data_IF_000945740439
#
_entry.id   IF_000945740439
#
_cell.length_a   1.000
_cell.length_b   1.000
_cell.length_c   1.000
_cell.angle_alpha   90.00
_cell.angle_beta   90.00
_cell.angle_gamma   90.00
#
_symmetry.space_group_name_H-M   'P 1'
#
loop_
_entity.id
_entity.type
_entity.pdbx_description
1 polymer ?
#
# COMPACT_ATOMS: atom_id res chain seq x y z
N UNK A 1 61.44 -24.59 42.71
CA UNK A 1 60.13 -23.10 42.61
C UNK A 1 58.96 -23.87 43.70
N UNK A 2 58.38 -23.12 44.42
CA UNK A 2 57.60 -23.56 45.44
C UNK A 2 56.16 -23.74 44.61
N UNK A 3 55.34 -24.32 44.93
CA UNK A 3 53.94 -25.26 44.19
C UNK A 3 52.75 -23.06 43.77
N UNK A 4 53.18 -22.53 45.03
CA UNK A 4 52.30 -21.11 44.60
C UNK A 4 53.40 -19.90 44.09
N UNK A 5 54.11 -20.27 43.50
CA UNK A 5 55.03 -19.67 42.24
C UNK A 5 55.17 -19.98 40.98
N UNK A 6 54.70 -21.65 40.71
CA UNK A 6 54.31 -22.29 39.24
C UNK A 6 52.48 -21.54 39.47
N UNK A 7 52.06 -21.28 40.16
CA UNK A 7 50.68 -21.01 40.04
C UNK A 7 50.04 -19.57 39.62
N UNK A 8 51.35 -18.75 40.25
CA UNK A 8 51.50 -17.38 39.41
C UNK A 8 52.06 -17.04 37.96
N UNK A 9 53.11 -17.75 37.85
CA UNK A 9 53.24 -18.15 36.91
C UNK A 9 52.78 -18.58 35.38
N UNK A 10 51.89 -19.58 35.87
CA UNK A 10 50.16 -19.88 35.24
C UNK A 10 49.60 -19.16 34.50
N UNK A 11 48.78 -18.45 35.74
CA UNK A 11 48.07 -17.51 35.70
C UNK A 11 48.19 -16.10 35.25
N UNK A 12 49.69 -15.44 35.04
CA UNK A 12 50.45 -14.68 34.13
C UNK A 12 50.59 -14.67 32.76
N UNK A 13 51.16 -16.38 32.59
CA UNK A 13 50.73 -16.82 31.04
C UNK A 13 49.50 -16.61 30.27
N UNK A 14 48.65 -17.58 31.49
CA UNK A 14 46.64 -17.18 30.57
C UNK A 14 46.57 -15.55 30.67
N UNK A 15 47.09 -14.48 31.04
CA UNK A 15 46.63 -13.48 30.51
C UNK A 15 46.83 -12.86 29.93
N UNK A 16 48.46 -12.79 29.59
CA UNK A 16 48.89 -12.11 29.38
C UNK A 16 48.81 -13.16 27.09
N UNK A 17 48.04 -14.28 27.22
CA UNK A 17 47.52 -14.87 25.81
C UNK A 17 45.88 -14.39 25.91
N UNK A 18 45.22 -14.41 26.74
CA UNK A 18 44.35 -13.54 26.87
C UNK A 18 44.08 -12.42 26.09
N UNK A 19 44.80 -11.42 26.63
CA UNK A 19 45.34 -9.80 26.32
C UNK A 19 45.78 -9.78 24.78
N UNK A 20 46.96 -10.81 24.40
CA UNK A 20 47.24 -10.98 23.20
C UNK A 20 46.26 -11.61 21.99
N UNK A 21 45.07 -12.13 22.66
CA UNK A 21 43.96 -12.87 21.67
C UNK A 21 43.32 -11.98 21.36
N UNK A 22 42.88 -10.91 22.51
CA UNK A 22 42.04 -9.79 21.97
C UNK A 22 42.27 -8.88 21.22
N UNK A 23 43.30 -8.25 21.25
CA UNK A 23 43.95 -7.77 20.09
C UNK A 23 43.66 -7.95 19.21
N UNK A 24 44.27 -8.74 19.28
CA UNK A 24 44.30 -9.93 17.50
C UNK A 24 42.57 -9.71 16.65
N UNK A 25 41.94 -10.65 17.46
CA UNK A 25 40.70 -10.57 17.31
C UNK A 25 39.70 -9.10 16.94
N UNK A 26 40.84 -8.21 17.77
CA UNK A 26 39.79 -6.61 17.37
C UNK A 26 40.42 -6.24 16.02
N UNK A 27 41.38 -6.89 16.17
CA UNK A 27 42.47 -6.16 14.38
C UNK A 27 41.89 -6.85 13.10
N UNK A 28 41.02 -8.35 13.55
CA UNK A 28 40.39 -8.83 12.51
C UNK A 28 38.37 -8.50 12.08
N UNK A 29 38.20 -7.95 13.41
CA UNK A 29 36.73 -7.24 13.18
C UNK A 29 36.99 -6.35 12.21
N UNK A 30 37.83 -5.40 12.17
CA UNK A 30 37.55 -3.73 11.12
C UNK A 30 37.13 -4.14 9.46
N UNK A 31 36.44 -4.44 9.85
CA UNK A 31 35.23 -4.21 8.23
C UNK A 31 36.20 -3.18 7.57
N UNK A 32 36.83 -3.47 5.98
CA UNK A 32 37.29 -2.53 5.42
C UNK A 32 36.49 -1.19 5.07
N UNK A 33 36.50 -0.06 5.93
CA UNK A 33 35.97 1.32 5.34
C UNK A 33 36.17 1.55 3.42
N UNK A 34 34.77 1.03 2.96
CA UNK A 34 35.13 1.70 1.90
C UNK A 34 35.13 3.11 1.86
N UNK A 35 36.15 3.76 1.38
CA UNK A 35 36.13 5.03 0.91
C UNK A 35 35.75 4.97 -0.49
N UNK A 36 34.00 5.57 -0.04
CA UNK A 36 33.01 6.07 -0.89
C UNK A 36 33.87 7.44 -1.38
N UNK A 37 34.32 7.14 -2.53
CA UNK A 37 34.48 8.25 -3.23
C UNK A 37 33.21 9.03 -3.45
N UNK A 38 33.44 10.04 -2.68
CA UNK A 38 32.33 11.64 -2.91
C UNK A 38 32.67 11.74 -4.04
N UNK A 39 31.99 11.53 -5.20
CA UNK A 39 31.38 12.10 -6.40
C UNK A 39 30.10 12.90 -6.31
N UNK A 40 30.80 14.23 -6.01
CA UNK A 40 29.35 15.01 -5.66
C UNK A 40 28.94 15.50 -7.17
N UNK A 41 27.89 14.22 -7.29
CA UNK A 41 26.66 14.35 -7.95
C UNK A 41 25.84 15.60 -7.44
N UNK A 42 26.13 16.67 -7.79
CA UNK A 42 25.53 18.08 -7.54
C UNK A 42 24.14 17.56 -7.56
N UNK A 43 23.19 17.16 -6.81
CA UNK A 43 21.61 17.35 -6.88
C UNK A 43 21.21 18.47 -7.32
N UNK A 44 20.85 18.40 -8.24
CA UNK A 44 20.31 20.17 -8.71
C UNK A 44 18.51 20.17 -7.59
N UNK A 45 18.77 20.90 -6.31
CA UNK A 45 17.47 20.87 -5.87
C UNK A 45 16.78 21.77 -7.31
N UNK A 46 15.42 20.09 -7.44
CA UNK A 46 14.35 20.82 -7.51
C UNK A 46 13.71 21.97 -7.48
N UNK A 47 13.63 23.02 -8.61
CA UNK A 47 13.69 24.81 -8.14
C UNK A 47 11.67 24.42 -7.74
N UNK A 48 10.88 24.93 -6.50
CA UNK A 48 9.85 25.34 -6.49
C UNK A 48 9.22 25.98 -7.96
N UNK A 49 8.26 25.16 -8.08
CA UNK A 49 7.05 26.03 -9.40
C UNK A 49 7.59 27.44 -9.30
N UNK A 50 7.56 27.94 -10.39
CA UNK A 50 7.58 29.26 -10.26
C UNK A 50 6.41 30.05 -10.08
N UNK A 51 6.04 30.86 -9.72
CA UNK A 51 4.44 31.73 -10.05
C UNK A 51 3.63 31.65 -11.11
N UNK A 52 4.08 31.56 -12.34
CA UNK A 52 4.00 31.61 -13.79
C UNK A 52 3.51 30.32 -13.86
N UNK A 53 4.36 28.95 -13.16
CA UNK A 53 3.68 27.48 -14.06
C UNK A 53 2.90 27.13 -13.10
N UNK A 54 2.06 27.89 -11.86
CA UNK A 54 1.99 27.39 -10.80
C UNK A 54 0.67 28.23 -11.22
N UNK A 55 0.62 29.44 -11.72
CA UNK A 55 -0.90 30.10 -12.89
C UNK A 55 -1.48 29.31 -13.55
N UNK A 56 -0.23 28.97 -14.77
CA UNK A 56 -0.69 28.15 -15.85
C UNK A 56 -1.26 26.97 -15.72
N UNK A 57 -1.25 26.46 -14.49
CA UNK A 57 -1.74 24.72 -13.81
C UNK A 57 -3.01 25.16 -13.39
N UNK A 58 -2.72 26.13 -12.73
CA UNK A 58 -4.46 26.62 -11.99
C UNK A 58 -5.17 27.40 -13.39
N UNK A 59 -5.08 27.18 -14.77
CA UNK A 59 -5.81 27.33 -15.54
C UNK A 59 -6.23 26.51 -16.36
N UNK A 60 -5.35 25.26 -16.06
CA UNK A 60 -5.70 24.22 -16.78
C UNK A 60 -6.78 23.32 -15.86
N UNK A 61 -6.77 24.10 -14.71
CA UNK A 61 -7.70 23.55 -14.00
C UNK A 61 -9.39 23.61 -13.71
N UNK A 62 -9.44 24.92 -14.67
CA UNK A 62 -10.13 25.74 -15.05
C UNK A 62 -10.64 25.18 -15.94
N UNK A 63 -10.27 25.03 -17.20
CA UNK A 63 -10.44 24.65 -18.19
C UNK A 63 -10.60 23.19 -17.92
N UNK A 64 -10.43 22.01 -17.41
CA UNK A 64 -10.99 20.63 -16.84
C UNK A 64 -11.99 20.50 -15.89
N UNK A 65 -12.39 21.78 -15.70
CA UNK A 65 -13.77 21.86 -14.49
C UNK A 65 -15.14 22.21 -15.89
N UNK A 66 -14.72 22.52 -16.94
CA UNK A 66 -15.51 23.20 -18.09
C UNK A 66 -15.96 21.93 -19.30
N UNK A 67 -15.18 20.64 -18.99
CA UNK A 67 -15.23 19.86 -19.84
C UNK A 67 -16.54 18.75 -19.17
N UNK A 68 -17.29 18.03 -20.06
CA UNK A 68 -18.51 17.38 -19.42
C UNK A 68 -18.39 16.08 -19.31
N UNK A 69 -17.02 15.37 -20.14
CA UNK A 69 -17.06 13.74 -19.57
C UNK A 69 -15.49 14.03 -19.03
N UNK A 70 -15.86 12.68 -17.82
CA UNK A 70 -14.67 12.17 -17.28
C UNK A 70 -13.42 12.08 -18.17
N UNK A 71 -13.83 11.33 -19.29
CA UNK A 71 -12.65 10.98 -19.79
C UNK A 71 -11.98 12.27 -20.60
N UNK A 72 -12.84 13.24 -20.82
CA UNK A 72 -12.29 14.56 -21.11
C UNK A 72 -11.32 14.80 -20.27
N UNK A 73 -11.58 15.23 -19.20
CA UNK A 73 -11.00 15.82 -18.06
C UNK A 73 -9.42 15.12 -17.53
N UNK A 74 -9.77 13.38 -17.83
CA UNK A 74 -8.45 12.94 -17.73
C UNK A 74 -7.48 13.25 -18.72
N UNK A 75 -7.98 12.92 -20.06
CA UNK A 75 -7.00 13.06 -21.17
C UNK A 75 -6.00 14.92 -20.77
N UNK A 76 -7.38 15.33 -20.17
CA UNK A 76 -6.82 17.22 -20.40
C UNK A 76 -5.34 16.66 -19.30
N UNK A 77 -6.00 16.28 -18.07
CA UNK A 77 -5.02 16.29 -16.83
C UNK A 77 -3.57 15.78 -17.18
N UNK A 78 -3.96 14.53 -17.99
CA UNK A 78 -2.71 13.40 -18.54
C UNK A 78 -1.66 14.62 -19.00
N UNK A 79 -2.45 14.98 -20.08
CA UNK A 79 -1.27 15.69 -20.94
C UNK A 79 -0.71 16.65 -21.05
N UNK A 80 -1.40 17.97 -19.47
CA UNK A 80 -0.92 18.73 -18.89
C UNK A 80 0.59 18.70 -17.79
N UNK A 81 0.37 17.30 -17.34
CA UNK A 81 1.32 17.22 -16.16
C UNK A 81 2.85 17.09 -17.12
N UNK A 82 3.36 17.24 -15.90
CA UNK A 82 5.12 17.00 -16.49
C UNK A 82 5.43 15.40 -15.79
N UNK A 83 6.61 14.87 -16.30
CA UNK A 83 6.74 13.56 -15.70
C UNK A 83 6.46 13.50 -14.36
N UNK A 84 7.45 14.30 -13.33
CA UNK A 84 6.90 14.46 -12.18
C UNK A 84 6.21 14.78 -11.02
N UNK A 85 4.90 15.13 -11.94
CA UNK A 85 3.93 15.17 -11.57
C UNK A 85 3.15 13.89 -11.54
N UNK A 86 3.56 13.33 -12.68
CA UNK A 86 2.67 12.23 -13.39
C UNK A 86 3.23 11.27 -12.30
N UNK A 87 4.29 10.63 -12.06
CA UNK A 87 5.22 9.82 -10.86
C UNK A 87 4.47 9.82 -9.82
N UNK A 88 3.95 11.20 -9.22
CA UNK A 88 3.60 11.88 -8.03
C UNK A 88 2.00 11.24 -7.96
N UNK A 89 1.49 11.17 -8.51
CA UNK A 89 -0.02 10.33 -8.93
C UNK A 89 -0.10 9.09 -8.35
N UNK A 90 0.75 8.51 -9.06
CA UNK A 90 0.81 7.04 -9.08
C UNK A 90 1.70 6.10 -8.05
N UNK A 91 2.21 6.82 -6.66
CA UNK A 91 2.21 6.69 -5.40
C UNK A 91 1.73 6.97 -4.36
N UNK A 92 1.20 5.77 -3.54
CA UNK A 92 0.93 5.99 -2.20
C UNK A 92 1.74 5.54 -1.50
N UNK A 93 1.99 6.76 -0.13
CA UNK A 93 2.77 7.26 0.57
C UNK A 93 2.59 7.14 2.06
N UNK A 94 3.51 6.23 3.21
CA UNK A 94 2.86 6.72 4.53
C UNK A 94 3.97 7.66 4.79
N UNK A 95 3.60 7.59 6.69
CA UNK A 95 4.95 8.78 7.01
C UNK A 95 4.76 8.44 8.53
N UNK A 96 5.19 8.84 9.40
CA UNK A 96 5.45 8.89 11.29
C UNK A 96 4.80 10.15 11.34
N UNK A 97 3.69 10.61 12.34
CA UNK A 97 3.37 11.62 13.64
C UNK A 97 1.78 11.55 13.39
N UNK A 98 1.33 12.53 13.80
CA UNK A 98 -0.33 12.08 14.36
C UNK A 98 -0.86 13.64 13.39
N UNK A 99 0.18 14.27 12.76
CA UNK A 99 -0.12 15.32 12.31
C UNK A 99 0.85 15.49 10.56
N UNK A 100 0.47 15.80 9.70
CA UNK A 100 1.34 16.32 8.70
C UNK A 100 3.00 16.37 8.54
N UNK A 101 4.03 15.61 8.54
CA UNK A 101 5.31 15.72 9.10
C UNK A 101 6.03 16.66 7.98
N UNK A 102 6.93 16.97 8.33
CA UNK A 102 7.93 17.79 7.27
C UNK A 102 7.96 17.18 5.98
N UNK A 103 8.58 15.07 6.31
CA UNK A 103 8.75 14.70 5.07
C UNK A 103 7.54 14.49 4.48
N UNK A 104 6.79 14.03 4.74
CA UNK A 104 5.08 14.12 3.96
C UNK A 104 5.03 15.32 3.62
N UNK A 105 5.05 16.66 3.91
CA UNK A 105 5.09 17.71 3.17
C UNK A 105 5.53 18.11 1.98
N UNK A 106 7.26 17.83 2.09
CA UNK A 106 8.14 17.73 1.01
C UNK A 106 7.18 16.79 -0.15
N UNK A 107 6.84 15.61 0.14
CA UNK A 107 6.93 14.69 -0.66
C UNK A 107 5.16 15.38 -1.69
N UNK A 108 4.13 16.07 -0.93
CA UNK A 108 3.44 16.38 -1.26
C UNK A 108 3.57 17.55 -2.32
N UNK A 109 4.27 18.49 -2.01
CA UNK A 109 4.73 19.69 -2.19
C UNK A 109 5.60 19.83 -3.29
N UNK A 110 6.71 19.39 -3.62
CA UNK A 110 7.57 19.04 -4.22
C UNK A 110 8.18 17.48 -5.35
N UNK A 111 7.07 16.84 -4.75
CA UNK A 111 7.56 15.12 -5.29
C UNK A 111 5.59 15.34 -5.84
N UNK A 112 4.80 15.78 -5.86
CA UNK A 112 3.47 15.83 -6.08
C UNK A 112 2.79 14.67 -5.83
N UNK A 113 2.69 13.61 -4.91
CA UNK A 113 2.63 12.62 -4.09
C UNK A 113 0.85 12.80 -4.43
N UNK A 114 0.02 12.11 -4.85
CA UNK A 114 -1.20 12.14 -4.71
C UNK A 114 -2.34 11.48 -3.98
N UNK A 115 -1.26 10.42 -3.06
CA UNK A 115 -2.12 9.08 -2.02
C UNK A 115 -1.60 8.80 -0.76
N UNK A 116 -2.19 8.90 0.10
CA UNK A 116 -1.77 8.14 1.43
C UNK A 116 -2.42 7.09 1.87
N UNK A 117 -1.20 6.74 2.75
CA UNK A 117 -1.66 5.23 3.31
C UNK A 117 -1.26 5.57 5.26
N UNK A 118 -2.75 5.25 6.03
CA UNK A 118 -2.07 5.59 7.39
C UNK A 118 -2.21 4.41 8.11
N UNK A 119 -1.72 4.52 9.06
CA UNK A 119 -0.96 3.30 10.33
C UNK A 119 -1.20 3.43 11.65
N UNK A 120 -1.34 2.56 12.52
CA UNK A 120 -1.74 3.18 14.34
C UNK A 120 -0.67 4.28 14.28
N UNK A 121 0.31 3.94 14.05
CA UNK A 121 1.46 5.25 14.22
C UNK A 121 0.65 6.70 13.89
N UNK A 122 -0.04 6.44 13.50
CA UNK A 122 -0.60 8.20 12.75
C UNK A 122 -1.81 8.12 13.61
N UNK A 123 -2.47 7.76 14.43
CA UNK A 123 -3.73 7.50 14.81
C UNK A 123 -4.20 7.22 16.57
N UNK A 124 -5.03 8.60 17.04
CA UNK A 124 -4.80 8.33 18.48
C UNK A 124 -6.12 8.07 19.06
N UNK A 125 -7.01 8.78 18.12
CA UNK A 125 -8.67 9.13 18.90
C UNK A 125 -9.21 9.55 17.24
N UNK A 126 -10.22 8.85 17.18
CA UNK A 126 -11.44 9.09 15.67
C UNK A 126 -11.02 10.89 15.62
N UNK A 127 -11.38 11.50 16.37
CA UNK A 127 -11.23 13.45 16.21
C UNK A 127 -9.57 13.16 15.21
N UNK A 128 -8.80 13.00 16.45
CA UNK A 128 -7.56 13.33 15.50
C UNK A 128 -7.42 13.01 14.17
N UNK A 129 -7.78 11.66 13.72
CA UNK A 129 -7.41 10.80 12.84
C UNK A 129 -8.10 12.14 11.65
N UNK A 130 -9.50 12.10 11.83
CA UNK A 130 -10.55 12.98 11.33
C UNK A 130 -9.73 14.19 10.90
N UNK A 131 -9.18 15.23 11.61
CA UNK A 131 -8.57 16.20 11.73
C UNK A 131 -7.13 16.07 10.85
N UNK A 132 -6.37 14.95 10.87
CA UNK A 132 -5.51 14.75 9.78
C UNK A 132 -5.38 14.20 8.78
N UNK A 133 -6.83 13.43 8.10
CA UNK A 133 -7.11 13.61 7.19
C UNK A 133 -7.69 14.91 6.61
N UNK A 134 -8.17 15.72 7.16
CA UNK A 134 -8.96 17.08 6.78
C UNK A 134 -7.57 18.02 6.43
N UNK A 135 -6.81 18.01 7.25
CA UNK A 135 -5.60 18.52 6.93
C UNK A 135 -4.55 18.13 5.77
N UNK A 136 -4.35 17.02 5.66
CA UNK A 136 -4.02 16.28 4.28
C UNK A 136 -4.90 16.56 2.82
N UNK A 137 -6.08 16.66 3.09
CA UNK A 137 -7.15 16.89 1.94
C UNK A 137 -6.88 18.99 1.45
N UNK A 138 -6.89 19.06 2.81
CA UNK A 138 -6.21 20.91 2.93
C UNK A 138 -5.00 20.92 1.77
N UNK A 139 -3.70 19.81 2.00
CA UNK A 139 -2.76 19.77 1.38
C UNK A 139 -2.84 19.68 0.02
N UNK A 140 -3.45 18.89 -0.12
CA UNK A 140 -4.32 18.32 -1.47
C UNK A 140 -4.81 19.62 -2.40
N UNK A 141 -5.53 20.51 -1.64
CA UNK A 141 -6.30 21.68 -2.32
C UNK A 141 -5.28 22.39 -2.03
N UNK A 142 -4.39 22.90 -2.19
CA UNK A 142 -2.79 23.77 -2.12
C UNK A 142 -2.78 23.25 -3.58
N UNK A 143 -2.12 21.79 -3.94
CA UNK A 143 -1.62 21.87 -5.49
C UNK A 143 -1.90 22.51 -6.17
N UNK A 144 -1.33 22.58 -7.35
CA UNK A 144 -1.64 23.04 -8.41
C UNK A 144 -3.32 22.49 -8.90
N UNK A 145 -3.21 21.43 -9.49
CA UNK A 145 -4.09 20.75 -9.68
C UNK A 145 -5.06 20.42 -9.25
N UNK A 146 -5.16 20.85 -7.53
CA UNK A 146 -6.39 20.93 -6.58
C UNK A 146 -7.09 19.26 -7.13
N UNK A 147 -6.01 18.14 -7.13
CA UNK A 147 -6.82 16.85 -6.95
C UNK A 147 -7.04 16.45 -5.43
N UNK A 148 -7.78 15.89 -5.03
CA UNK A 148 -8.36 15.27 -3.77
C UNK A 148 -7.17 14.04 -3.70
N UNK A 149 -7.04 13.44 -2.49
CA UNK A 149 -6.10 12.69 -1.95
C UNK A 149 -7.12 10.92 -2.24
N UNK A 150 -6.23 10.37 -2.75
CA UNK A 150 -7.14 8.81 -1.75
C UNK A 150 -5.58 8.44 -0.45
N UNK A 151 -6.83 8.33 0.66
CA UNK A 151 -6.23 7.82 1.89
C UNK A 151 -6.75 6.99 2.30
N UNK A 152 -6.10 5.71 2.57
CA UNK A 152 -6.01 4.82 2.56
C UNK A 152 -5.55 4.02 4.34
N UNK A 153 -6.02 3.04 4.66
CA UNK A 153 -5.84 2.26 6.04
C UNK A 153 -6.17 0.84 5.37
N UNK A 154 -5.53 -0.21 6.56
CA UNK A 154 -5.92 -1.47 6.30
C UNK A 154 -6.85 -1.66 7.58
N UNK A 155 -8.02 -1.95 7.63
CA UNK A 155 -9.07 -2.20 8.60
C UNK A 155 -10.06 -3.34 8.34
N UNK A 156 -9.25 -4.46 8.10
CA UNK A 156 -9.64 -5.29 7.65
C UNK A 156 -10.86 -6.51 8.78
N UNK A 157 -10.42 -5.72 10.17
CA UNK A 157 -11.04 -6.95 11.29
C UNK A 157 -10.34 -7.64 12.14
N UNK A 158 -10.44 -8.12 12.94
CA UNK A 158 -9.67 -9.28 13.91
C UNK A 158 -8.13 -8.92 14.20
N UNK A 159 -7.34 -9.15 14.04
CA UNK A 159 -6.23 -8.86 14.37
C UNK A 159 -5.44 -7.73 13.01
N UNK A 160 -6.00 -7.50 12.41
CA UNK A 160 -6.04 -6.36 11.26
C UNK A 160 -6.45 -4.89 11.07
N UNK A 161 -6.43 -4.10 12.88
CA UNK A 161 -7.68 -3.75 12.72
C UNK A 161 -6.62 -2.16 13.61
N UNK A 162 -7.29 -0.95 13.31
CA UNK A 162 -6.44 0.39 13.93
C UNK A 162 -7.54 0.42 14.77
N UNK A 163 -6.64 1.23 16.17
CA UNK A 163 -7.35 1.96 17.14
C UNK A 163 -8.44 0.99 18.19
N UNK A 164 -7.98 -0.70 18.05
CA UNK A 164 -8.76 -1.48 18.26
C UNK A 164 -9.66 -1.33 19.84
N UNK A 165 -9.32 -0.16 20.43
CA UNK A 165 -9.89 0.25 21.35
C UNK A 165 -10.84 1.06 21.37
N UNK A 166 -10.88 2.03 20.70
CA UNK A 166 -11.50 3.27 20.08
C UNK A 166 -12.44 2.45 18.95
N UNK A 167 -12.18 2.00 17.98
CA UNK A 167 -13.45 1.29 16.63
C UNK A 167 -13.85 0.43 17.12
N UNK A 168 -15.52 0.08 16.64
CA UNK A 168 -16.48 -1.17 16.74
C UNK A 168 -15.16 -2.18 16.62
N UNK A 169 -15.84 -3.43 17.23
CA UNK A 169 -14.69 -4.69 17.34
C UNK A 169 -14.76 -5.37 16.35
N UNK A 170 -14.67 -5.32 14.76
CA UNK A 170 -14.76 -5.79 13.28
C UNK A 170 -14.38 -7.09 13.21
N UNK A 171 -15.19 -8.04 13.05
CA UNK A 171 -14.46 -9.24 13.62
C UNK A 171 -13.56 -10.10 12.46
N UNK A 172 -12.67 -10.89 12.70
CA UNK A 172 -11.94 -11.45 11.88
C UNK A 172 -12.70 -11.73 10.57
N UNK A 173 -12.44 -12.42 9.60
CA UNK A 173 -13.23 -12.33 7.97
C UNK A 173 -12.94 -14.43 8.23
N UNK A 174 -12.43 -15.15 9.33
CA UNK A 174 -12.37 -16.07 9.62
C UNK A 174 -14.11 -16.34 10.17
N UNK A 175 -13.95 -15.09 11.28
CA UNK A 175 -15.24 -15.56 12.21
C UNK A 175 -16.47 -15.34 11.37
N UNK A 176 -16.30 -14.37 10.97
CA UNK A 176 -17.46 -14.00 9.79
C UNK A 176 -17.75 -15.27 9.12
N UNK A 177 -16.66 -15.74 8.51
CA UNK A 177 -16.73 -17.10 7.50
C UNK A 177 -17.41 -18.14 8.35
N UNK A 178 -17.39 -18.39 9.53
CA UNK A 178 -17.63 -19.36 10.17
C UNK A 178 -19.28 -19.13 10.73
N UNK A 179 -19.52 -18.27 10.96
CA UNK A 179 -21.28 -17.70 11.83
C UNK A 179 -22.05 -17.12 10.83
N UNK A 180 -21.59 -16.06 9.84
CA UNK A 180 -22.51 -14.85 9.39
C UNK A 180 -23.17 -15.15 7.52
N UNK A 181 -24.43 -14.75 7.62
CA UNK A 181 -25.04 -14.63 6.41
C UNK A 181 -23.83 -13.53 5.52
N UNK A 182 -24.17 -13.81 4.39
CA UNK A 182 -23.67 -12.78 3.09
C UNK A 182 -24.70 -10.92 3.79
N UNK A 183 -25.35 -11.07 3.84
CA UNK A 183 -26.49 -9.94 4.25
C UNK A 183 -25.02 -9.32 5.85
N UNK A 184 -25.08 -10.59 6.38
CA UNK A 184 -24.24 -9.91 7.63
C UNK A 184 -22.85 -9.31 7.70
N UNK A 185 -22.30 -9.83 6.55
CA UNK A 185 -20.83 -9.39 5.87
C UNK A 185 -21.18 -8.20 5.69
N UNK A 186 -21.89 -8.04 4.78
CA UNK A 186 -22.63 -6.73 4.10
C UNK A 186 -22.50 -5.49 5.10
N UNK A 187 -23.54 -5.89 5.90
CA UNK A 187 -23.83 -5.11 7.05
C UNK A 187 -22.31 -5.13 7.87
N UNK A 188 -22.10 -5.73 8.38
CA UNK A 188 -20.53 -5.29 9.24
C UNK A 188 -19.42 -4.88 8.34
N UNK A 189 -18.94 -4.52 6.97
CA UNK A 189 -18.45 -4.22 6.04
C UNK A 189 -19.26 -2.27 5.89
N UNK A 190 -20.46 -2.48 5.36
CA UNK A 190 -21.23 -0.85 5.50
C UNK A 190 -20.58 -0.05 7.18
N UNK A 191 -20.78 -0.94 8.08
CA UNK A 191 -20.57 -0.40 9.60
C UNK A 191 -19.20 -0.09 9.37
N UNK A 192 -17.91 -0.98 9.07
CA UNK A 192 -16.86 -0.34 8.85
C UNK A 192 -16.55 0.57 8.43
N UNK A 193 -17.22 0.40 7.50
CA UNK A 193 -16.44 1.91 5.95
C UNK A 193 -17.91 3.19 6.89
N UNK A 194 -18.52 3.47 7.88
CA UNK A 194 -19.32 4.35 8.28
C UNK A 194 -18.04 4.93 9.32
N UNK A 195 -17.47 4.11 9.73
CA UNK A 195 -16.08 4.80 10.86
C UNK A 195 -14.92 5.31 9.69
N UNK A 196 -14.81 4.56 9.05
CA UNK A 196 -13.36 5.10 8.28
C UNK A 196 -14.02 6.48 7.06
N UNK A 197 -15.42 6.45 6.80
CA UNK A 197 -15.28 7.59 6.25
C UNK A 197 -15.73 9.21 7.41
N UNK A 198 -16.38 8.69 9.01
CA UNK A 198 -16.38 9.55 9.73
C UNK A 198 -14.95 10.26 10.48
N UNK A 199 -14.23 9.56 9.61
CA UNK A 199 -12.78 9.88 10.08
C UNK A 199 -11.94 10.13 9.12
N UNK A 200 -12.55 10.27 7.64
CA UNK A 200 -12.36 11.02 6.67
C UNK A 200 -11.30 9.97 5.54
N UNK A 201 -11.82 8.51 5.63
CA UNK A 201 -10.27 7.81 5.24
C UNK A 201 -11.81 7.54 3.65
N UNK A 202 -11.30 7.08 2.57
CA UNK A 202 -11.90 6.68 1.18
C UNK A 202 -11.17 5.04 0.48
N UNK A 203 -10.34 4.92 1.28
CA UNK A 203 -9.58 3.48 0.60
C UNK A 203 -9.46 2.64 1.61
N UNK A 204 -10.21 1.65 1.42
CA UNK A 204 -9.67 0.48 2.74
C UNK A 204 -9.13 -0.52 2.13
N UNK A 205 -8.11 -1.10 2.92
CA UNK A 205 -7.08 -2.60 2.15
C UNK A 205 -7.70 -3.78 2.50
N UNK A 206 -9.21 -3.88 2.71
CA UNK A 206 -9.80 -4.62 2.32
C UNK A 206 -10.91 -5.16 0.97
N UNK A 207 -11.25 -6.44 0.96
CA UNK A 207 -11.14 -7.45 1.36
C UNK A 207 -10.06 -8.48 1.20
N UNK A 208 -9.60 -9.45 2.21
CA UNK A 208 -8.09 -10.42 1.74
C UNK A 208 -9.64 -11.20 0.63
N UNK A 209 -8.83 -12.12 0.18
CA UNK A 209 -9.61 -13.01 -0.79
C UNK A 209 -8.71 -14.35 -0.86
N UNK A 210 -7.57 -14.12 0.03
CA UNK A 210 -6.71 -15.41 0.06
C UNK A 210 -7.64 -16.67 0.54
N UNK A 211 -7.25 -18.12 0.00
CA UNK A 211 -7.81 -18.80 0.56
C UNK A 211 -7.20 -19.86 1.50
N UNK A 212 -7.61 -19.83 2.73
CA UNK A 212 -6.97 -20.39 3.65
C UNK A 212 -7.93 -20.93 5.08
N UNK A 213 -7.59 -22.26 5.49
CA UNK A 213 -8.91 -22.61 6.50
C UNK A 213 -7.65 -22.18 8.08
N UNK A 214 -6.73 -21.68 7.90
CA UNK A 214 -5.99 -21.67 9.14
C UNK A 214 -5.50 -19.89 9.25
N UNK A 215 -5.05 -19.34 8.13
CA UNK A 215 -5.49 -17.98 8.43
C UNK A 215 -6.34 -17.25 8.51
N UNK A 216 -7.16 -16.21 9.81
CA UNK A 216 -7.73 -16.06 10.49
C UNK A 216 -8.36 -14.63 9.22
N UNK A 217 -7.32 -14.09 8.84
CA UNK A 217 -7.71 -13.30 7.80
C UNK A 217 -8.70 -13.33 6.74
N UNK A 218 -8.44 -14.90 6.22
CA UNK A 218 -9.28 -15.73 5.14
C UNK A 218 -10.97 -15.98 5.81
N UNK A 219 -11.93 -15.75 4.62
CA UNK A 219 -13.15 -16.27 4.88
C UNK A 219 -13.34 -17.84 4.82
N UNK A 220 -12.11 -18.24 4.67
CA UNK A 220 -11.98 -19.63 4.70
C UNK A 220 -11.33 -20.85 3.38
N UNK A 221 -11.55 -21.87 3.35
CA UNK A 221 -11.06 -22.73 2.03
C UNK A 221 -11.70 -22.82 1.18
N UNK A 222 -13.33 -22.42 1.01
CA UNK A 222 -13.85 -22.55 -0.51
C UNK A 222 -13.75 -21.14 -0.94
N UNK A 223 -13.28 -21.66 -2.37
CA UNK A 223 -13.14 -19.90 -2.93
C UNK A 223 -14.42 -19.51 -3.63
N UNK A 224 -15.93 -20.02 -3.73
CA UNK A 224 -16.83 -19.56 -3.91
C UNK A 224 -17.45 -19.14 -2.49
N UNK A 225 -17.12 -19.07 -1.23
CA UNK A 225 -17.76 -18.08 0.03
C UNK A 225 -17.20 -17.57 -0.41
N UNK A 226 -15.81 -17.52 -0.38
CA UNK A 226 -14.26 -16.21 -0.41
C UNK A 226 -14.87 -15.18 -1.26
N UNK A 227 -15.31 -15.70 -2.66
CA UNK A 227 -15.79 -14.47 -3.67
C UNK A 227 -17.21 -13.87 -3.27
N UNK A 228 -18.09 -14.89 -2.23
CA UNK A 228 -19.44 -14.36 -2.30
C UNK A 228 -19.39 -13.31 -1.21
N UNK A 229 -18.55 -13.66 -0.04
CA UNK A 229 -18.08 -12.72 0.95
C UNK A 229 -17.54 -11.50 0.74
N UNK A 230 -16.36 -11.75 -0.29
CA UNK A 230 -15.47 -10.62 -0.43
C UNK A 230 -16.55 -9.27 -1.30
N UNK A 231 -17.20 -9.95 -2.32
CA UNK A 231 -18.07 -9.33 -2.65
C UNK A 231 -19.07 -8.29 -2.02
N UNK A 232 -19.99 -8.87 -1.05
CA UNK A 232 -20.44 -8.28 -0.06
C UNK A 232 -19.65 -7.05 0.91
N UNK A 233 -17.99 -7.41 1.47
CA UNK A 233 -17.23 -6.34 1.73
C UNK A 233 -17.19 -5.43 1.06
N UNK A 234 -16.85 -5.25 -0.35
CA UNK A 234 -16.98 -4.39 -1.57
C UNK A 234 -17.61 -3.56 -1.65
N UNK A 235 -19.34 -4.12 -1.69
CA UNK A 235 -20.41 -3.57 -1.97
C UNK A 235 -20.70 -2.76 -0.87
N UNK A 236 -20.66 -3.32 0.27
CA UNK A 236 -20.74 -2.67 1.92
C UNK A 236 -19.68 -0.88 1.27
N UNK A 237 -18.52 -1.17 1.67
CA UNK A 237 -17.71 -0.45 1.17
C UNK A 237 -18.33 0.59 0.36
N UNK A 238 -18.61 0.23 -0.44
CA UNK A 238 -18.41 1.44 -1.67
C UNK A 238 -19.89 1.89 -1.42
N UNK A 239 -21.03 1.56 -1.03
CA UNK A 239 -22.60 1.92 -0.60
C UNK A 239 -22.17 3.42 0.81
N UNK A 240 -21.09 3.24 1.23
CA UNK A 240 -20.56 4.35 1.74
C UNK A 240 -19.08 5.30 1.51
N UNK A 241 -19.10 5.10 -0.01
CA UNK A 241 -18.19 6.10 -0.69
C UNK A 241 -16.62 5.61 -0.30
N UNK A 242 -16.19 4.23 0.17
CA UNK A 242 -15.04 3.85 0.52
C UNK A 242 -14.47 2.55 -0.19
N UNK A 243 -13.60 2.97 -1.04
CA UNK A 243 -13.14 2.14 -2.23
C UNK A 243 -12.48 1.10 -1.66
N UNK A 244 -13.02 -0.43 -2.10
CA UNK A 244 -12.18 -1.77 -0.97
C UNK A 244 -11.35 -1.72 -1.86
N UNK A 245 -9.82 -2.36 -1.39
CA UNK A 245 -8.92 -3.34 -2.43
C UNK A 245 -8.71 -4.66 -1.91
N UNK A 246 -9.02 -5.46 -2.83
CA UNK A 246 -9.30 -7.02 -2.61
C UNK A 246 -7.84 -7.55 -2.73
N UNK A 247 -7.34 -8.50 -2.14
CA UNK A 247 -5.90 -8.49 -1.57
C UNK A 247 -5.41 -10.42 -0.95
N UNK A 248 -4.57 -10.95 -1.64
CA UNK A 248 -3.33 -10.67 -2.46
C UNK A 248 -3.23 -11.19 -3.41
N UNK A 249 -3.80 -10.59 -5.06
CA UNK A 249 -3.45 -11.28 -6.08
C UNK A 249 -2.19 -12.14 -6.07
N UNK A 250 -1.87 -13.29 -6.72
CA UNK A 250 -3.12 -13.88 -6.87
C UNK A 250 -3.19 -15.03 -5.69
N UNK A 251 -3.08 -14.86 -4.65
CA UNK A 251 -3.74 -15.67 -3.25
C UNK A 251 -2.70 -16.01 -2.49
N UNK A 252 -2.21 -15.67 -1.45
CA UNK A 252 -1.48 -15.73 -0.39
C UNK A 252 -1.50 -17.18 0.48
N UNK A 253 -2.87 -17.77 0.53
CA UNK A 253 -3.23 -18.41 1.51
C UNK A 253 -2.48 -19.88 1.36
N UNK A 254 -1.51 -20.02 0.29
CA UNK A 254 -1.21 -21.19 0.63
C UNK A 254 0.97 -21.10 0.96
N UNK A 255 1.04 -19.58 1.52
CA UNK A 255 2.34 -19.14 1.65
C UNK A 255 2.32 -20.07 3.42
N UNK A 256 3.95 -20.77 3.60
CA UNK A 256 3.86 -20.81 4.98
C UNK A 256 5.19 -19.93 5.00
N UNK A 257 5.33 -18.62 5.05
CA UNK A 257 6.48 -17.43 4.73
C UNK A 257 6.46 -16.56 4.79
N UNK A 258 5.64 -15.55 6.35
CA UNK A 258 5.65 -14.30 5.62
C UNK A 258 6.10 -13.55 5.07
N UNK A 259 5.15 -12.78 4.03
CA UNK A 259 5.94 -12.13 3.37
C UNK A 259 7.07 -10.90 3.68
N UNK A 260 6.33 -9.89 5.36
CA UNK A 260 6.87 -9.16 5.50
C UNK A 260 8.58 -9.47 5.90
N UNK A 261 8.98 -10.74 6.22
CA UNK A 261 10.58 -11.38 6.64
C UNK A 261 11.08 -11.92 5.52
N UNK A 262 10.67 -12.59 4.69
CA UNK A 262 11.39 -13.20 3.26
C UNK A 262 10.11 -13.15 2.73
N UNK A 263 11.06 -13.40 0.96
CA UNK A 263 10.31 -14.15 -0.28
C UNK A 263 9.72 -15.85 0.11
N UNK A 264 8.76 -15.64 -0.80
CA UNK A 264 8.18 -17.16 -0.52
C UNK A 264 7.39 -17.42 -1.85
N UNK A 265 7.60 -18.67 -2.09
CA UNK A 265 7.06 -19.44 -3.47
C UNK A 265 5.90 -20.30 -3.47
N UNK A 266 4.99 -20.36 -4.33
CA UNK A 266 3.10 -21.37 -4.14
C UNK A 266 4.20 -22.09 -5.07
N UNK A 267 3.75 -23.33 -5.11
CA UNK A 267 4.19 -24.79 -5.59
C UNK A 267 3.40 -25.44 -6.21
N UNK A 268 1.91 -24.82 -6.30
CA UNK A 268 0.94 -25.15 -6.91
C UNK A 268 0.90 -24.86 -8.70
N UNK A 269 0.43 -25.96 -9.47
CA UNK A 269 0.35 -25.63 -10.67
C UNK A 269 -0.79 -24.60 -11.33
N UNK A 270 -0.71 -23.93 -12.23
CA UNK A 270 -1.62 -23.47 -12.68
C UNK A 270 -3.13 -23.44 -12.95
N UNK A 271 -3.75 -24.67 -13.32
CA UNK A 271 -4.76 -25.56 -13.02
C UNK A 271 -5.59 -25.21 -11.59
N UNK A 272 -4.65 -25.71 -10.79
CA UNK A 272 -4.98 -25.60 -9.40
C UNK A 272 -4.76 -24.29 -8.51
N UNK A 273 -4.23 -23.33 -9.33
CA UNK A 273 -4.25 -21.71 -8.85
C UNK A 273 -5.69 -20.93 -9.28
N UNK A 274 -6.17 -21.32 -10.82
CA UNK A 274 -6.83 -21.15 -11.39
C UNK A 274 -8.35 -21.92 -10.78
N UNK A 275 -8.26 -22.68 -10.07
CA UNK A 275 -9.06 -23.11 -9.72
C UNK A 275 -10.01 -22.84 -7.79
N UNK A 276 -8.60 -22.34 -7.39
CA UNK A 276 -8.68 -22.02 -6.05
C UNK A 276 -8.60 -20.36 -5.73
N UNK A 277 -7.19 -20.18 -5.46
CA UNK A 277 -6.59 -19.09 -5.50
C UNK A 277 -7.01 -17.83 -5.70
N UNK A 278 -7.18 -17.94 -7.58
CA UNK A 278 -7.48 -16.97 -8.47
C UNK A 278 -9.06 -16.72 -9.12
N UNK A 279 -9.87 -17.60 -8.26
CA UNK A 279 -10.79 -18.27 -8.50
C UNK A 279 -11.47 -16.50 -7.94
N UNK A 280 -11.91 -16.31 -6.72
CA UNK A 280 -12.51 -15.71 -6.28
C UNK A 280 -12.15 -13.86 -6.53
N UNK A 281 -10.75 -13.54 -7.32
CA UNK A 281 -10.36 -12.46 -8.42
C UNK A 281 -11.11 -12.74 -9.22
N UNK A 282 -11.16 -13.64 -9.93
CA UNK A 282 -11.80 -13.94 -11.25
C UNK A 282 -13.22 -13.47 -11.15
N UNK A 283 -14.10 -14.47 -10.33
CA UNK A 283 -15.46 -13.90 -10.10
C UNK A 283 -15.53 -11.75 -9.62
N UNK A 284 -14.82 -11.61 -9.22
CA UNK A 284 -14.80 -10.02 -9.06
C UNK A 284 -14.81 -9.23 -9.92
N UNK A 285 -13.64 -9.66 -10.75
CA UNK A 285 -13.46 -8.55 -12.20
C UNK A 285 -14.51 -8.62 -13.15
N UNK A 286 -14.86 -10.34 -13.00
CA UNK A 286 -16.18 -10.57 -13.97
C UNK A 286 -17.60 -9.93 -13.31
N UNK A 287 -17.97 -9.54 -12.32
CA UNK A 287 -19.03 -9.52 -11.66
C UNK A 287 -19.22 -7.71 -11.10
N UNK A 288 -18.07 -7.52 -10.85
CA UNK A 288 -17.99 -6.29 -10.16
C UNK A 288 -17.59 -4.61 -11.12
N UNK A 289 -18.00 -4.04 -10.84
CA UNK A 289 -17.42 -3.05 -11.44
C UNK A 289 -16.39 -2.00 -11.16
N UNK A 290 -15.35 -2.73 -12.17
CA UNK A 290 -14.41 -2.41 -11.75
C UNK A 290 -13.47 -0.74 -11.07
N UNK A 291 -14.17 -0.02 -11.20
CA UNK A 291 -14.23 1.45 -10.64
C UNK A 291 -14.55 1.21 -8.86
N UNK A 292 -15.16 0.24 -8.49
CA UNK A 292 -15.61 -0.10 -7.16
C UNK A 292 -14.16 -0.94 -6.37
N UNK A 293 -13.26 -1.25 -6.76
CA UNK A 293 -12.43 -1.94 -5.95
C UNK A 293 -10.59 -2.12 -6.95
N UNK A 294 -10.13 -1.91 -5.98
CA UNK A 294 -8.40 -2.16 -6.68
C UNK A 294 -7.86 -3.54 -6.38
N UNK A 295 -7.19 -4.04 -7.35
CA UNK A 295 -6.48 -5.31 -6.88
C UNK A 295 -5.15 -5.35 -6.02
N UNK A 296 -4.47 -5.78 -5.15
CA UNK A 296 -3.39 -5.43 -4.56
C UNK A 296 -2.29 -6.66 -5.29
N UNK A 297 -1.31 -6.79 -5.80
CA UNK A 297 -0.47 -7.77 -5.92
C UNK A 297 -0.03 -8.05 -5.01
N UNK A 298 0.60 -9.46 -4.50
CA UNK A 298 1.68 -9.85 -3.32
C UNK A 298 2.80 -9.81 -3.66
N UNK A 299 4.17 -10.23 -2.68
CA UNK A 299 5.13 -10.03 -3.42
C UNK A 299 5.49 -11.40 -3.41
N UNK A 300 4.87 -12.51 -3.15
CA UNK A 300 5.12 -14.12 -3.31
C UNK A 300 5.27 -14.66 -5.20
N UNK A 301 6.32 -15.49 -5.05
CA UNK A 301 6.25 -15.79 -6.42
C UNK A 301 5.91 -17.31 -6.74
N UNK A 302 5.41 -17.36 -7.79
CA UNK A 302 4.24 -18.33 -8.88
C UNK A 302 4.91 -19.05 -9.12
N UNK A 303 5.93 -20.01 -9.43
CA UNK A 303 6.66 -20.75 -10.24
C UNK A 303 6.04 -21.23 -11.52
N UNK A 304 4.79 -21.70 -11.42
CA UNK A 304 3.67 -21.83 -12.66
C UNK A 304 3.43 -21.03 -13.37
N UNK A 305 3.70 -19.95 -13.24
CA UNK A 305 3.82 -18.39 -14.22
C UNK A 305 4.94 -17.51 -14.52
N UNK A 306 5.65 -17.53 -13.46
CA UNK A 306 7.12 -16.32 -13.58
C UNK A 306 7.70 -17.46 -12.80
N UNK A 307 8.97 -18.27 -12.52
CA UNK A 307 9.48 -18.58 -11.61
C UNK A 307 10.88 -17.38 -11.20
N UNK A 308 10.84 -16.62 -11.71
CA UNK A 308 11.95 -15.73 -11.63
C UNK A 308 11.94 -14.26 -11.26
N UNK A 309 10.31 -13.79 -11.01
CA UNK A 309 10.09 -12.47 -10.20
C UNK A 309 9.12 -12.87 -9.35
N UNK A 310 8.68 -11.90 -8.00
CA UNK A 310 7.54 -11.90 -7.36
C UNK A 310 6.65 -11.47 -8.36
N UNK A 311 5.06 -12.07 -7.81
CA UNK A 311 3.98 -11.35 -8.48
C UNK A 311 4.23 -10.01 -8.85
N UNK A 312 4.31 -8.78 -8.08
CA UNK A 312 4.38 -7.21 -7.84
C UNK A 312 5.31 -6.80 -9.17
N UNK A 313 6.26 -7.79 -9.41
CA UNK A 313 6.96 -7.21 -10.00
C UNK A 313 6.99 -8.32 -11.33
N UNK A 314 6.08 -8.82 -11.64
CA UNK A 314 6.11 -9.93 -12.50
C UNK A 314 4.84 -9.49 -13.99
N UNK A 315 5.63 -8.87 -15.09
CA UNK A 315 4.73 -8.58 -16.16
C UNK A 315 3.86 -9.66 -16.40
N UNK A 316 4.62 -11.29 -16.27
CA UNK A 316 3.23 -12.41 -16.76
C UNK A 316 2.27 -11.97 -15.96
N UNK A 317 2.32 -12.27 -14.37
CA UNK A 317 1.13 -12.14 -13.52
C UNK A 317 0.48 -10.64 -13.69
N UNK A 318 1.23 -9.73 -13.88
CA UNK A 318 0.26 -8.72 -13.97
C UNK A 318 -0.40 -7.98 -15.35
N UNK A 319 0.02 -8.16 -16.14
CA UNK A 319 0.03 -7.98 -17.51
C UNK A 319 -0.74 -9.25 -17.88
N UNK A 320 -0.07 -10.13 -18.44
CA UNK A 320 -0.87 -11.25 -19.25
C UNK A 320 -1.61 -11.94 -18.54
N UNK A 321 -1.74 -12.15 -17.36
CA UNK A 321 -2.75 -12.98 -16.64
C UNK A 321 -4.13 -12.24 -15.63
N UNK A 322 -3.61 -11.14 -15.12
CA UNK A 322 -4.28 -10.48 -14.67
C UNK A 322 -5.38 -9.09 -15.49
N UNK A 323 -4.85 -8.62 -16.57
CA UNK A 323 -5.36 -7.74 -17.39
C UNK A 323 -5.45 -8.49 -18.71
N UNK A 324 -4.63 -9.50 -19.31
CA UNK A 324 -5.50 -9.82 -20.38
C UNK A 324 -6.32 -10.97 -20.63
N UNK A 325 -5.64 -12.19 -19.71
CA UNK A 325 -6.22 -13.18 -19.61
C UNK A 325 -7.72 -12.97 -18.55
N UNK A 326 -7.87 -12.43 -17.67
CA UNK A 326 -9.00 -11.94 -16.91
C UNK A 326 -9.77 -10.89 -16.71
N UNK A 327 -8.94 -10.21 -17.90
CA UNK A 327 -9.84 -8.57 -17.80
C UNK A 327 -9.66 -7.55 -17.08
N UNK A 328 -9.02 -7.51 -15.76
CA UNK A 328 -9.15 -6.54 -15.29
C UNK A 328 -9.27 -5.22 -15.29
N UNK A 329 -9.54 -4.47 -15.12
CA UNK A 329 -9.69 -2.31 -16.55
C UNK A 329 -9.04 -1.98 -15.22
N UNK A 330 -9.70 -2.03 -13.75
CA UNK A 330 -9.46 -1.28 -12.71
C UNK A 330 -8.39 -0.97 -12.42
N UNK A 331 -7.19 -0.20 -11.28
CA UNK A 331 -6.03 0.05 -10.96
C UNK A 331 -5.75 -1.42 -10.03
N UNK A 332 -4.43 -1.60 -10.66
CA UNK A 332 -3.52 -2.39 -9.96
C UNK A 332 -2.53 -1.65 -8.86
N UNK A 333 -2.64 -2.10 -7.39
CA UNK A 333 -1.73 -1.74 -6.60
C UNK A 333 -0.53 -2.34 -5.98
N UNK A 334 1.00 -2.92 -5.88
CA UNK A 334 1.26 -2.93 -5.19
C UNK A 334 1.46 -3.44 -3.99
N UNK A 335 1.65 -4.82 -3.32
CA UNK A 335 1.82 -4.50 -1.69
C UNK A 335 2.91 -3.75 -1.15
N UNK A 336 3.37 -3.89 -0.24
CA UNK A 336 3.86 -2.62 0.17
C UNK A 336 5.93 -2.78 -0.33
N UNK A 337 6.58 -1.79 -1.01
CA UNK A 337 7.81 -1.98 -1.45
C UNK A 337 8.88 -2.09 -0.86
N UNK A 338 8.47 -2.22 0.87
CA UNK A 338 8.99 -2.02 1.98
C UNK A 338 9.18 -3.38 2.72
N UNK A 339 8.78 -4.21 2.19
CA UNK A 339 8.59 -5.77 2.67
C UNK A 339 9.63 -6.60 2.29
N UNK A 340 10.13 -7.40 3.66
CA UNK A 340 11.34 -8.69 3.59
C UNK A 340 10.97 -8.98 2.04
N UNK A 341 10.09 -9.51 1.54
CA UNK A 341 9.98 -10.32 0.52
C UNK A 341 10.60 -9.83 -0.61
N UNK A 342 11.01 -8.49 -0.71
CA UNK A 342 11.78 -8.18 -2.34
C UNK A 342 12.48 -6.98 -1.91
N UNK A 343 12.44 -6.04 -0.54
CA UNK A 343 13.20 -5.29 -0.52
C UNK A 343 15.09 -5.82 -0.31
N UNK A 344 15.08 -7.62 0.17
CA UNK A 344 16.54 -7.73 0.61
C UNK A 344 16.53 -8.31 -1.05
N UNK A 345 16.02 -8.00 -2.14
CA UNK A 345 16.68 -8.92 -3.15
C UNK A 345 16.63 -7.76 -4.16
N UNK A 346 16.31 -6.22 -4.27
CA UNK A 346 16.09 -5.40 -5.19
C UNK A 346 16.38 -4.11 -3.88
N UNK A 347 17.02 -3.14 -5.39
CA UNK A 347 17.17 -1.94 -4.70
C UNK A 347 15.81 -1.04 -4.88
N UNK A 348 15.58 0.06 -3.83
CA UNK A 348 14.30 0.79 -3.99
C UNK A 348 14.09 1.25 -5.66
N UNK A 349 14.93 1.92 -6.20
CA UNK A 349 14.98 2.48 -7.43
C UNK A 349 14.55 1.05 -8.66
N UNK A 350 14.95 -0.13 -8.37
CA UNK A 350 14.35 -1.27 -9.21
C UNK A 350 13.03 -1.03 -8.82
N UNK A 351 12.49 -1.42 -8.03
CA UNK A 351 11.30 -1.82 -7.35
C UNK A 351 10.36 -0.90 -7.84
N UNK A 352 10.57 0.20 -8.08
CA UNK A 352 9.84 1.56 -8.89
C UNK A 352 10.02 1.14 -10.60
N UNK A 353 10.99 0.93 -10.87
CA UNK A 353 11.08 0.87 -12.23
C UNK A 353 10.16 -0.10 -12.67
N UNK A 354 10.75 -1.55 -11.73
CA UNK A 354 10.01 -2.80 -12.47
C UNK A 354 8.43 -3.02 -12.21
N UNK A 355 8.09 -2.63 -11.29
CA UNK A 355 6.28 -2.70 -10.88
C UNK A 355 5.69 -1.91 -11.58
N UNK A 356 6.14 -0.77 -11.96
CA UNK A 356 5.41 0.41 -13.14
C UNK A 356 5.52 -0.88 -14.26
N UNK A 357 6.66 -0.77 -15.22
CA UNK A 357 6.66 -1.40 -16.16
C UNK A 357 6.41 -3.01 -16.27
N UNK A 358 5.86 -3.34 -15.42
CA UNK A 358 4.73 -4.92 -15.23
C UNK A 358 3.76 -4.86 -14.98
N UNK A 359 3.32 -3.51 -15.04
CA UNK A 359 1.96 -3.77 -15.22
C UNK A 359 1.19 -2.73 -13.68
N UNK A 360 2.07 -2.33 -12.29
CA UNK A 360 1.19 -2.31 -11.63
C UNK A 360 0.76 -0.37 -11.75
N UNK A 361 -0.39 -0.03 -11.23
CA UNK A 361 -1.16 1.52 -11.28
C UNK A 361 -0.56 2.24 -10.39
N UNK A 362 -0.68 2.00 -9.05
CA UNK A 362 -0.65 2.74 -7.93
C UNK A 362 0.69 1.74 -7.01
N UNK A 363 1.98 2.34 -6.45
CA UNK A 363 2.95 1.53 -5.88
C UNK A 363 3.18 2.14 -4.37
N UNK A 364 2.73 1.35 -3.40
CA UNK A 364 3.00 1.42 -2.23
C UNK A 364 3.91 1.45 -1.50
N UNK A 365 4.49 2.39 -0.61
CA UNK A 365 6.00 2.75 -0.26
C UNK A 365 5.48 3.42 1.40
N UNK A 366 5.04 2.48 2.45
CA UNK A 366 4.65 3.13 3.64
C UNK A 366 5.22 3.66 4.81
N UNK A 367 7.05 3.55 4.73
CA UNK A 367 7.37 3.79 6.28
C UNK A 367 8.61 5.02 5.79
N UNK A 368 9.70 4.48 5.33
CA UNK A 368 10.51 5.60 5.07
C UNK A 368 10.78 6.57 3.97
N UNK A 369 11.04 7.81 4.23
CA UNK A 369 11.10 9.14 3.14
C UNK A 369 12.07 8.67 2.15
N UNK A 370 13.45 8.11 2.22
CA UNK A 370 14.55 7.60 1.50
C UNK A 370 13.96 6.84 0.44
N UNK A 371 13.06 5.58 1.33
CA UNK A 371 12.48 4.74 0.32
C UNK A 371 11.53 5.15 -0.49
N UNK A 372 10.79 5.97 -0.46
CA UNK A 372 10.00 6.85 -1.32
C UNK A 372 10.59 7.70 -1.70
N UNK A 373 11.61 7.93 -1.60
CA UNK A 373 12.60 9.12 -2.79
C UNK A 373 13.24 8.37 -3.94
N UNK A 374 13.49 7.47 -3.46
CA UNK A 374 14.56 6.30 -4.53
C UNK A 374 13.28 5.24 -5.07
N UNK A 375 12.20 5.17 -4.96
CA UNK A 375 11.16 4.82 -5.43
C UNK A 375 10.46 5.40 -6.37
N UNK A 376 10.25 7.22 -6.28
CA UNK A 376 9.91 7.89 -7.20
C UNK A 376 11.11 7.96 -8.07
N UNK A 377 12.31 8.51 -7.49
CA UNK A 377 13.31 8.25 -8.66
C UNK A 377 13.93 7.01 -9.37
N UNK A 378 13.41 6.63 -9.19
CA UNK A 378 13.62 5.31 -10.23
C UNK A 378 12.85 5.40 -11.44
N UNK A 379 11.23 5.47 -10.71
CA UNK A 379 10.16 5.61 -12.02
C UNK A 379 10.76 7.00 -12.68
N UNK A 380 11.52 7.82 -12.50
CA UNK A 380 11.43 9.17 -13.26
C UNK A 380 12.74 8.73 -14.04
N UNK A 381 13.55 8.50 -13.83
CA UNK A 381 14.66 7.78 -14.06
C UNK A 381 15.00 6.66 -15.06
N UNK A 382 13.54 5.71 -15.27
CA UNK A 382 13.50 4.73 -16.14
C UNK A 382 12.99 5.10 -17.46
N UNK A 383 11.84 6.57 -16.80
CA UNK A 383 11.20 6.90 -18.65
C UNK A 383 11.88 7.84 -18.79
N UNK A 384 12.82 8.62 -18.55
CA UNK A 384 14.17 9.35 -18.92
C UNK A 384 14.52 8.98 -19.92
N UNK A 385 15.11 7.54 -19.41
CA UNK A 385 15.86 6.59 -20.38
C UNK A 385 15.22 5.95 -21.58
N UNK A 386 14.18 5.93 -21.28
CA UNK A 386 12.96 5.03 -22.45
C UNK A 386 12.79 3.33 -21.73
N UNK A 387 13.87 3.22 -20.74
CA UNK A 387 13.13 1.93 -20.11
C UNK A 387 12.13 1.65 -19.86
N UNK A 388 11.57 2.53 -19.02
CA UNK A 388 9.69 2.46 -19.23
C UNK A 388 8.92 3.57 -20.62
N UNK A 389 8.31 2.96 -20.86
CA UNK A 389 7.48 3.63 -22.21
C UNK A 389 6.97 4.97 -21.37
N UNK A 390 6.96 5.69 -21.73
CA UNK A 390 6.06 7.30 -21.04
C UNK A 390 4.51 6.32 -21.31
N UNK A 391 4.47 6.19 -22.28
CA UNK A 391 2.22 5.50 -22.74
C UNK A 391 2.40 4.69 -21.36
N UNK A 392 2.97 3.82 -20.71
CA UNK A 392 2.90 3.20 -19.40
C UNK A 392 2.49 3.79 -18.18
N UNK A 393 3.16 4.74 -18.33
CA UNK A 393 3.05 5.79 -17.36
C UNK A 393 1.91 6.46 -17.20
N UNK A 394 1.36 6.85 -18.73
CA UNK A 394 0.59 7.65 -19.02
C UNK A 394 -0.82 6.79 -18.97
N UNK A 395 -0.89 5.58 -18.80
CA UNK A 395 -1.92 4.33 -18.40
C UNK A 395 -2.35 4.29 -16.96
N UNK A 396 -1.11 4.69 -16.36
CA UNK A 396 -1.38 3.97 -14.67
C UNK A 396 -1.89 5.41 -14.45
N UNK A 397 -1.34 6.87 -14.96
CA UNK A 397 -2.22 7.81 -14.21
C UNK A 397 -3.16 8.30 -14.57
N UNK A 398 -4.24 8.19 -16.17
CA UNK A 398 -5.32 7.71 -16.57
C UNK A 398 -6.30 7.15 -15.74
N UNK A 399 -5.91 5.65 -15.05
CA UNK A 399 -6.62 4.89 -14.26
C UNK A 399 -6.55 5.80 -13.09
N UNK A 400 -5.63 6.29 -12.10
CA UNK A 400 -5.52 6.75 -11.02
C UNK A 400 -6.75 8.01 -10.92
N UNK A 401 -6.01 8.93 -11.81
CA UNK A 401 -7.24 9.86 -12.20
C UNK A 401 -8.46 9.40 -12.67
N UNK A 402 -8.81 8.66 -13.37
CA UNK A 402 -9.94 8.36 -13.78
C UNK A 402 -10.83 7.96 -12.03
N UNK A 403 -10.34 7.07 -11.54
CA UNK A 403 -10.94 6.68 -10.35
C UNK A 403 -11.23 8.07 -9.29
N UNK A 404 -10.23 8.90 -9.50
CA UNK A 404 -10.20 10.20 -8.78
C UNK A 404 -11.43 11.07 -9.21
N UNK A 405 -11.40 11.36 -10.19
CA UNK A 405 -12.77 11.89 -10.89
C UNK A 405 -14.01 11.09 -10.72
N UNK A 406 -14.08 9.77 -10.93
CA UNK A 406 -15.62 9.35 -10.46
C UNK A 406 -15.52 9.34 -8.93
N UNK A 407 -15.10 8.73 -8.14
CA UNK A 407 -15.16 8.66 -6.46
C UNK A 407 -14.92 9.72 -5.40
N UNK A 408 -14.04 10.64 -6.13
CA UNK A 408 -13.55 11.33 -5.61
C UNK A 408 -13.58 13.00 -6.14
N UNK A 409 -14.73 13.50 -6.82
CA UNK A 409 -14.83 14.83 -7.55
C UNK A 409 -14.70 15.84 -6.93
N UNK A 410 -15.11 15.63 -5.55
CA UNK A 410 -14.83 17.30 -5.09
C UNK A 410 -14.11 16.95 -3.45
N UNK A 411 -13.30 17.78 -2.95
CA UNK A 411 -13.14 17.55 -1.64
C UNK A 411 -14.01 17.32 -0.39
N UNK A 412 -13.73 16.49 0.11
CA UNK A 412 -14.61 16.08 1.20
C UNK A 412 -13.91 16.31 2.73
N UNK A 413 -14.44 17.19 3.23
CA UNK A 413 -13.61 17.63 4.70
C UNK A 413 -14.92 16.98 5.52
N UNK A 414 -14.38 16.33 6.61
CA UNK A 414 -15.34 15.87 8.04
C UNK A 414 -15.80 16.27 9.02
N UNK A 415 -16.44 16.35 9.51
CA UNK A 415 -17.19 16.81 10.76
C UNK A 415 -16.08 16.40 11.89
N UNK A 416 -14.81 16.86 12.31
CA UNK A 416 -14.02 16.14 13.48
C UNK A 416 -15.00 15.92 14.63
N UNK A 417 -15.66 17.04 15.05
CA UNK A 417 -16.90 16.88 16.56
C UNK A 417 -17.58 15.65 16.51
N UNK A 418 -17.82 14.64 15.01
CA UNK A 418 -18.45 13.98 15.59
C UNK A 418 -18.00 12.63 14.82
N UNK A 419 -17.15 12.60 14.83
CA UNK A 419 -15.82 11.20 14.46
C UNK A 419 -16.26 10.36 15.92
N UNK A 420 -16.06 11.14 17.38
CA UNK A 420 -15.98 10.22 17.91
C UNK A 420 -17.88 9.47 18.46
N UNK A 421 -18.57 10.32 17.97
CA UNK A 421 -19.88 9.68 18.26
C UNK A 421 -19.97 8.70 17.33
N UNK A 422 -19.66 8.65 16.36
CA UNK A 422 -19.72 7.52 14.91
C UNK A 422 -19.31 6.51 15.48
N UNK A 423 -17.63 6.44 15.52
CA UNK A 423 -16.85 5.65 15.64
C UNK A 423 -16.93 4.68 17.07
N UNK A 424 -17.15 3.74 16.30
CA UNK A 424 -17.09 2.65 18.61
C UNK A 424 -17.94 2.81 19.36
N UNK A 425 -19.51 3.51 18.50
CA UNK A 425 -20.58 3.76 19.16
C UNK A 425 -21.14 2.22 19.73
N UNK A 426 -22.36 2.58 21.02
CA UNK A 426 -22.69 1.39 21.56
C UNK A 426 -23.46 0.63 20.39
N UNK A 427 -24.26 1.58 19.51
CA UNK A 427 -25.07 0.88 18.60
C UNK A 427 -24.90 0.19 17.59
N UNK A 428 -23.28 0.40 16.56
CA UNK A 428 -22.33 -0.62 16.22
C UNK A 428 -21.99 -1.73 16.87
N UNK A 429 -21.50 -1.32 18.02
CA UNK A 429 -20.73 -2.33 18.60
C UNK A 429 -22.33 -3.58 19.20
N UNK A 430 -23.32 -3.54 19.69
CA UNK A 430 -24.39 -3.88 19.19
C UNK A 430 -24.88 -4.85 17.98
N UNK A 431 -24.61 -4.23 17.12
CA UNK A 431 -24.74 -4.65 15.48
C UNK A 431 -23.57 -5.89 15.12
N UNK A 432 -22.41 -6.12 15.52
CA UNK A 432 -21.30 -6.90 16.09
C UNK A 432 -21.74 -8.22 16.88
N UNK A 433 -22.34 -8.16 18.09
CA UNK A 433 -22.49 -8.61 19.11
C UNK A 433 -23.75 -9.29 18.53
N UNK A 434 -24.78 -9.14 17.41
CA UNK A 434 -26.12 -9.42 17.56
C UNK A 434 -25.36 -11.14 16.42
N UNK A 435 -24.54 -10.35 15.67
CA UNK A 435 -23.92 -11.25 14.58
C UNK A 435 -23.38 -12.42 15.43
N UNK A 436 -22.17 -12.23 16.01
CA UNK A 436 -21.65 -13.46 16.53
C UNK A 436 -22.30 -14.03 17.69
N UNK A 437 -23.49 -13.75 17.92
CA UNK A 437 -24.34 -14.37 19.06
C UNK A 437 -24.15 -14.29 20.33
N UNK A 438 -23.02 -13.13 20.80
CA UNK A 438 -22.45 -13.02 21.92
C UNK A 438 -23.42 -11.61 22.89
#
# INVERSE_FOLDING_TARGET
>A
MNKKQLVLLSAIITIVLALGAGTWLWKTVQKPEHKVATQNAETKKQEKPTKEETKQKQVVRQEVNQLSTVDDKVKKLVSSMSLEEKVGQIMMVGFYGTEPSSSVTDMIENKHIGNIILFSRNMQSPKQVATLNNDLQRLAQKQPYQLPFMIGVDQEGGDILRMQEKVSPIPSQQALGDVATTQQVYDVAKLNATELQAMGFNTNFAPVLDISDTDKRSFGSDPKKTYEYGKQVVKGLNDTNITGVVKHFPGNGRTNVDPHKDTSAVGANQQDLEGSDIYPFKQMINEVDPDDFFVLVTHVKYPAYDAKKPASLSPVIMQTLLRDKLGYKGIVVTDDLEMGAVNKYYTYKDMGREALAAGADLLLVCHEYDHQLDVYNGIVEGVKSGEIPESRLNEAVTRVLTHKMKKLPTFTFVDESKANDIVGSDEHKKVIENILGQ
#
